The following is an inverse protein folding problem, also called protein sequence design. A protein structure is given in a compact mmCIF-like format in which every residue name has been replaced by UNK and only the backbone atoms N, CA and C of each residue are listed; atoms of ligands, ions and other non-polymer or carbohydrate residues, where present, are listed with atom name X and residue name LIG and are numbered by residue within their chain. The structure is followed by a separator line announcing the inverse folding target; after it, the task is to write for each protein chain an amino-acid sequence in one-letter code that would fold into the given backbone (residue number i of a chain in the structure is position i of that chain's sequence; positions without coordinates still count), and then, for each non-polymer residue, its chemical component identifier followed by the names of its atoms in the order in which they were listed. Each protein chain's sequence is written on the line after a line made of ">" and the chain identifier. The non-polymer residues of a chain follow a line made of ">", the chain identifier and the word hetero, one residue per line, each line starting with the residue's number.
data_IF_129260662030
#
_entry.id   IF_129260662030
#
_cell.length_a   1.000
_cell.length_b   1.000
_cell.length_c   1.000
_cell.angle_alpha   90.00
_cell.angle_beta   90.00
_cell.angle_gamma   90.00
#
_symmetry.space_group_name_H-M   'P 1'
#
loop_
_entity.id
_entity.type
_entity.pdbx_description
1 polymer ?
#
# COMPACT_ATOMS: atom_id res chain seq x y z
N UNK A 1 -4.08 -18.15 19.33
CA UNK A 1 -4.98 -16.66 19.19
C UNK A 1 -5.87 -16.94 20.04
N UNK A 2 -6.47 -15.55 20.35
CA UNK A 2 -7.45 -14.92 21.04
C UNK A 2 -8.91 -15.20 20.70
N UNK A 3 -9.70 -15.35 20.48
CA UNK A 3 -11.50 -15.53 20.44
C UNK A 3 -11.47 -14.11 19.94
N UNK A 4 -11.03 -12.90 20.62
CA UNK A 4 -11.70 -11.58 20.14
C UNK A 4 -11.05 -11.43 18.78
N UNK A 5 -9.88 -12.10 18.51
CA UNK A 5 -9.05 -11.43 17.22
C UNK A 5 -9.97 -12.33 16.16
N UNK A 6 -10.06 -13.48 16.55
CA UNK A 6 -11.20 -14.64 15.49
C UNK A 6 -12.35 -13.92 14.92
N UNK A 7 -13.28 -13.44 15.99
CA UNK A 7 -14.53 -12.99 15.63
C UNK A 7 -14.48 -11.80 15.00
N UNK A 8 -13.26 -10.77 15.36
CA UNK A 8 -12.54 -9.55 14.73
C UNK A 8 -12.24 -9.45 13.59
N UNK A 9 -11.75 -10.82 13.30
CA UNK A 9 -11.34 -10.66 11.45
C UNK A 9 -12.58 -11.87 10.82
N UNK A 10 -13.52 -12.25 11.63
CA UNK A 10 -14.62 -13.17 10.70
C UNK A 10 -15.46 -11.90 10.38
N UNK A 11 -15.97 -10.79 11.03
CA UNK A 11 -16.47 -10.23 10.97
C UNK A 11 -15.61 -8.45 9.80
N UNK A 12 -15.10 -8.58 9.78
CA UNK A 12 -13.91 -7.98 8.43
C UNK A 12 -15.19 -7.73 7.43
N UNK A 13 -14.78 -6.60 7.13
CA UNK A 13 -14.96 -6.86 5.55
C UNK A 13 -13.92 -7.11 4.66
N UNK A 14 -12.70 -6.88 4.93
CA UNK A 14 -11.36 -7.62 4.50
C UNK A 14 -11.82 -9.28 4.45
N UNK A 15 -12.51 -9.85 4.83
CA UNK A 15 -12.54 -11.15 5.25
C UNK A 15 -11.33 -12.06 5.56
N UNK A 16 -11.93 -12.92 6.85
CA UNK A 16 -10.85 -13.78 7.19
C UNK A 16 -9.73 -14.32 6.60
N UNK A 17 -9.46 -14.28 5.40
CA UNK A 17 -8.10 -14.92 4.69
C UNK A 17 -7.28 -13.71 4.67
N UNK A 18 -7.19 -12.54 4.39
CA UNK A 18 -7.00 -11.67 4.20
C UNK A 18 -6.48 -10.96 4.97
N UNK A 19 -7.19 -10.86 6.12
CA UNK A 19 -7.16 -10.34 7.59
C UNK A 19 -5.99 -11.33 8.08
N UNK A 20 -5.87 -12.68 8.22
CA UNK A 20 -5.02 -13.35 8.83
C UNK A 20 -3.94 -13.58 8.49
N UNK A 21 -4.12 -13.56 6.97
CA UNK A 21 -2.69 -13.38 5.42
C UNK A 21 -1.84 -11.98 6.37
N UNK A 22 -2.57 -10.79 6.36
CA UNK A 22 -1.62 -9.86 6.98
C UNK A 22 -0.95 -10.07 8.00
N UNK A 23 -2.22 -10.06 9.51
CA UNK A 23 -2.00 -9.71 10.20
C UNK A 23 -1.68 -11.20 11.60
N UNK A 24 -1.75 -12.09 10.99
CA UNK A 24 -1.20 -13.16 11.95
C UNK A 24 -0.12 -14.37 10.65
N UNK A 25 -0.02 -14.39 9.60
CA UNK A 25 0.97 -15.56 8.95
C UNK A 25 2.56 -14.26 8.70
N UNK A 26 1.90 -12.94 8.51
CA UNK A 26 3.10 -12.44 7.51
C UNK A 26 4.04 -12.02 9.39
N UNK A 27 3.22 -12.00 10.00
CA UNK A 27 4.34 -11.39 11.37
C UNK A 27 4.74 -12.42 11.69
N UNK A 28 3.82 -13.72 11.49
CA UNK A 28 4.81 -15.30 12.19
C UNK A 28 5.78 -15.73 11.57
N UNK A 29 5.90 -15.44 10.27
CA UNK A 29 6.88 -15.71 9.20
C UNK A 29 8.06 -14.58 9.66
N UNK A 30 7.34 -13.35 9.60
CA UNK A 30 8.66 -12.40 9.21
C UNK A 30 9.45 -12.02 10.46
N UNK A 31 8.69 -12.30 11.92
CA UNK A 31 9.16 -12.18 13.35
C UNK A 31 9.04 -10.74 14.07
N UNK A 32 10.28 -10.19 14.28
CA UNK A 32 10.49 -8.98 15.67
C UNK A 32 11.06 -7.77 14.22
N UNK A 33 11.68 -7.90 12.84
CA UNK A 33 11.68 -7.45 11.85
C UNK A 33 10.55 -7.51 10.98
N UNK A 34 9.40 -7.68 11.10
CA UNK A 34 8.11 -7.54 10.03
C UNK A 34 7.96 -6.55 9.74
N UNK A 35 8.05 -5.11 10.17
CA UNK A 35 7.68 -3.76 9.89
C UNK A 35 8.77 -3.31 8.72
N UNK A 36 9.82 -3.21 8.75
CA UNK A 36 11.19 -3.37 8.11
C UNK A 36 11.00 -3.67 6.96
N UNK A 37 10.67 -4.98 6.92
CA UNK A 37 10.33 -6.09 6.07
C UNK A 37 9.37 -5.89 4.82
N UNK A 38 8.11 -5.40 6.32
CA UNK A 38 6.96 -5.34 5.19
C UNK A 38 7.24 -4.01 4.39
N UNK A 39 7.89 -2.79 4.79
CA UNK A 39 8.25 -1.92 4.06
C UNK A 39 9.08 -1.72 2.82
N UNK A 40 10.02 -2.94 2.50
CA UNK A 40 10.94 -3.35 1.33
C UNK A 40 9.67 -4.30 0.28
N UNK A 41 8.90 -4.89 0.99
CA UNK A 41 7.89 -5.58 0.14
C UNK A 41 7.07 -5.06 -0.46
N UNK A 42 6.68 -4.05 0.37
CA UNK A 42 5.67 -3.28 -0.39
C UNK A 42 6.22 -1.95 -1.61
N UNK A 43 7.35 -2.01 -1.40
CA UNK A 43 8.29 -1.18 -2.80
C UNK A 43 8.09 -2.51 -3.62
N UNK A 44 9.07 -3.58 -3.23
CA UNK A 44 8.64 -4.41 -4.56
C UNK A 44 7.55 -5.08 -4.95
N UNK A 45 6.23 -4.48 -4.26
CA UNK A 45 4.64 -4.86 -4.80
C UNK A 45 4.57 -3.37 -5.41
N UNK A 46 5.19 -2.34 -5.73
CA UNK A 46 5.25 -1.07 -6.40
C UNK A 46 5.62 -1.38 -7.88
N UNK A 47 6.76 -2.34 -7.86
CA UNK A 47 7.55 -2.67 -8.97
C UNK A 47 6.48 -3.76 -9.94
N UNK A 48 6.11 -4.28 -9.20
CA UNK A 48 4.95 -4.97 -9.86
C UNK A 48 3.83 -4.68 -10.47
N UNK A 49 3.30 -3.52 -9.69
CA UNK A 49 2.10 -2.71 -9.99
C UNK A 49 2.26 -1.23 -10.27
N UNK A 50 3.24 -0.41 -11.11
CA UNK A 50 3.57 0.36 -10.97
C UNK A 50 2.30 1.59 -11.45
N UNK A 51 2.53 2.69 -11.01
CA UNK A 51 1.63 3.76 -11.77
C UNK A 51 2.13 5.31 -11.77
N UNK A 52 1.63 5.75 -12.82
CA UNK A 52 2.40 7.38 -13.13
C UNK A 52 1.27 7.99 -12.62
N UNK A 53 0.63 8.35 -11.86
CA UNK A 53 -0.58 9.69 -11.24
C UNK A 53 -0.66 9.58 -9.84
N UNK A 54 -1.41 10.45 -8.92
CA UNK A 54 -1.44 10.65 -7.64
C UNK A 54 -2.94 9.61 -7.95
N UNK A 55 -3.71 9.86 -8.86
CA UNK A 55 -5.36 9.38 -9.52
C UNK A 55 -4.91 8.01 -9.15
N UNK A 56 -4.05 7.43 -9.94
CA UNK A 56 -3.82 5.93 -10.14
C UNK A 56 -3.62 5.45 -8.60
N UNK A 57 -2.59 6.12 -8.43
CA UNK A 57 -1.79 5.79 -6.66
C UNK A 57 -2.90 5.73 -5.66
N UNK A 58 -3.86 6.50 -5.86
CA UNK A 58 -5.13 6.43 -4.97
C UNK A 58 -6.04 4.88 -5.49
N UNK A 59 -6.36 4.70 -6.24
CA UNK A 59 -7.10 3.76 -6.95
C UNK A 59 -6.59 2.33 -6.71
N UNK A 60 -5.24 2.61 -7.22
CA UNK A 60 -4.81 0.62 -6.79
C UNK A 60 -4.26 0.44 -5.17
N UNK A 61 -3.84 1.84 -4.84
CA UNK A 61 -4.24 1.45 -3.24
C UNK A 61 -5.51 1.04 -2.61
N UNK A 62 -6.56 1.21 -3.39
CA UNK A 62 -7.69 1.00 -2.72
C UNK A 62 -8.23 -0.20 -3.14
N UNK A 63 -7.75 -0.42 -4.71
CA UNK A 63 -7.42 -2.07 -5.48
C UNK A 63 -6.81 -3.02 -4.53
N UNK A 64 -5.53 -3.11 -3.96
CA UNK A 64 -4.99 -3.77 -3.39
C UNK A 64 -5.15 -4.24 -2.06
N UNK A 65 -6.63 -3.17 -1.28
CA UNK A 65 -7.35 -3.72 -0.14
C UNK A 65 -6.30 -2.52 0.99
N UNK A 66 -5.70 -1.87 0.42
CA UNK A 66 -4.34 -1.32 1.25
C UNK A 66 -5.32 0.10 2.44
N UNK A 67 -6.41 0.75 1.64
CA UNK A 67 -7.34 1.35 2.46
C UNK A 67 -7.26 2.65 1.30
N UNK A 68 -8.25 3.52 1.83
CA UNK A 68 -8.72 4.43 0.95
C UNK A 68 -7.48 5.80 1.21
N UNK A 69 -6.83 6.19 0.24
CA UNK A 69 -5.68 7.08 -0.16
C UNK A 69 -5.84 8.34 -0.54
N UNK A 70 -5.46 9.13 -0.17
CA UNK A 70 -6.02 10.69 -0.50
C UNK A 70 -4.72 11.68 -0.02
N UNK A 71 -4.03 12.57 -0.77
CA UNK A 71 -3.32 13.71 -1.25
C UNK A 71 -3.77 14.65 -0.40
N UNK A 72 -3.38 15.38 1.02
CA UNK A 72 -3.39 16.30 1.71
C UNK A 72 -2.88 17.57 1.25
N UNK A 73 -1.77 17.28 1.10
CA UNK A 73 -0.47 18.40 1.10
C UNK A 73 0.28 18.16 0.12
N UNK A 74 1.33 18.54 -0.97
CA UNK A 74 1.66 18.52 -1.43
C UNK A 74 3.54 19.73 -1.96
N UNK A 75 4.51 19.58 -1.73
CA UNK A 75 5.61 20.51 -1.58
C UNK A 75 6.57 20.05 -3.10
N UNK A 76 7.62 20.67 -3.36
CA UNK A 76 8.97 20.34 -3.99
C UNK A 76 9.23 19.29 -3.57
N UNK A 77 9.21 18.83 -2.11
CA UNK A 77 9.94 17.82 -1.87
C UNK A 77 9.90 16.75 -0.53
N UNK A 78 8.15 17.19 -0.23
CA UNK A 78 7.42 16.16 0.33
C UNK A 78 5.83 16.23 -0.03
N UNK A 79 5.04 14.94 0.29
CA UNK A 79 3.85 14.98 -0.17
C UNK A 79 3.27 14.01 1.22
N UNK A 80 1.89 14.96 1.48
CA UNK A 80 1.50 14.22 2.99
C UNK A 80 0.01 13.55 2.61
N UNK A 81 0.04 12.09 2.79
CA UNK A 81 -0.98 11.28 2.70
C UNK A 81 -1.70 11.21 3.71
N UNK A 82 -2.99 10.76 3.32
CA UNK A 82 -4.00 10.26 4.36
C UNK A 82 -4.51 8.82 3.84
N UNK A 83 -4.15 7.60 4.65
CA UNK A 83 -4.78 6.79 4.74
C UNK A 83 -5.88 6.11 5.57
N UNK A 84 -7.21 5.93 5.03
CA UNK A 84 -8.02 5.99 6.02
C UNK A 84 -9.11 4.60 5.46
N UNK A 85 -10.34 4.80 5.40
CA UNK A 85 -11.20 3.37 5.26
C UNK A 85 -11.67 2.45 6.22
N UNK A 86 -12.53 1.73 6.08
CA UNK A 86 -12.98 0.95 7.00
C UNK A 86 -12.07 -0.28 7.14
N UNK A 87 -10.96 -0.96 6.55
CA UNK A 87 -10.09 -1.71 6.71
C UNK A 87 -9.14 -1.45 8.12
N UNK A 88 -8.37 -0.03 7.65
CA UNK A 88 -7.69 0.95 8.14
C UNK A 88 -8.29 1.03 9.54
N UNK A 89 -9.51 1.56 10.09
CA UNK A 89 -10.27 2.10 11.04
C UNK A 89 -9.92 0.19 11.94
N UNK A 90 -10.76 -0.78 11.52
CA UNK A 90 -10.40 -2.18 12.28
C UNK A 90 -8.95 -2.42 12.23
N UNK A 91 -8.21 -2.28 11.47
CA UNK A 91 -6.54 -2.71 11.89
C UNK A 91 -5.98 -2.02 13.50
N UNK A 92 -6.56 -0.22 13.07
CA UNK A 92 -6.15 0.24 14.22
C UNK A 92 -6.62 0.21 15.45
N UNK A 93 -7.99 -0.39 15.33
CA UNK A 93 -8.88 -0.70 16.29
C UNK A 93 -8.57 -1.99 17.16
N UNK A 94 -7.90 -2.89 16.42
CA UNK A 94 -7.44 -4.49 16.96
C UNK A 94 -6.16 -4.15 17.26
N UNK A 95 -5.02 -3.43 17.01
CA UNK A 95 -3.67 -3.17 17.11
C UNK A 95 -3.10 -1.69 17.99
N UNK A 96 -4.23 -1.23 18.20
CA UNK A 96 -3.49 0.43 18.40
C UNK A 96 -2.26 1.19 17.61
N UNK A 97 -1.91 1.43 18.99
CA UNK A 97 -0.34 2.07 18.20
C UNK A 97 0.84 1.09 17.47
N UNK A 98 0.56 0.07 17.84
CA UNK A 98 1.13 -1.39 17.24
C UNK A 98 0.89 -1.75 15.98
N UNK A 99 -0.43 -0.63 15.32
CA UNK A 99 -0.53 -1.07 13.80
C UNK A 99 0.57 -0.88 12.80
N UNK A 100 1.14 -1.86 12.06
CA UNK A 100 2.11 -2.00 11.39
C UNK A 100 1.37 -1.07 9.86
N UNK A 101 2.27 -0.10 9.28
CA UNK A 101 1.98 0.45 7.75
C UNK A 101 3.21 0.15 7.08
N UNK A 102 4.17 -0.51 7.49
CA UNK A 102 5.37 -0.47 6.74
C UNK A 102 4.93 -0.85 4.97
N UNK A 103 4.13 -1.80 4.87
CA UNK A 103 3.87 -2.09 3.56
C UNK A 103 3.35 -1.14 2.77
N UNK A 104 1.84 -0.17 3.34
CA UNK A 104 1.70 0.63 2.30
C UNK A 104 2.62 1.67 2.60
N UNK A 105 3.46 2.03 3.53
CA UNK A 105 4.78 2.99 3.30
C UNK A 105 5.62 2.77 2.51
N UNK A 106 6.07 1.65 2.64
CA UNK A 106 7.02 1.10 0.99
C UNK A 106 6.37 1.45 -0.19
N UNK A 107 5.00 0.45 -0.56
CA UNK A 107 4.52 0.77 -1.47
C UNK A 107 4.02 2.25 -2.16
N UNK A 108 3.74 3.13 -1.19
CA UNK A 108 3.68 4.49 -1.40
C UNK A 108 4.93 5.48 -1.76
N UNK A 109 6.10 4.91 -1.41
CA UNK A 109 7.56 5.58 -1.35
C UNK A 109 7.96 5.19 -2.94
N UNK A 110 7.74 4.15 -3.45
CA UNK A 110 8.15 3.59 -4.22
C UNK A 110 7.34 3.99 -5.70
N UNK A 111 6.15 4.24 -5.56
CA UNK A 111 5.51 4.44 -6.07
C UNK A 111 5.42 6.56 -6.82
N UNK A 112 5.67 7.06 -5.34
CA UNK A 112 6.74 8.27 -5.53
C UNK A 112 7.57 8.81 -6.38
N UNK A 113 8.66 7.94 -6.13
CA UNK A 113 9.97 7.51 -6.46
C UNK A 113 9.99 7.21 -8.03
N UNK A 114 9.23 6.94 -8.50
CA UNK A 114 8.84 6.28 -9.93
C UNK A 114 8.40 7.80 -10.56
N UNK A 115 7.32 8.03 -9.90
CA UNK A 115 6.58 9.75 -10.71
C UNK A 115 7.55 10.54 -10.67
N UNK A 116 8.35 11.02 -9.96
CA UNK A 116 9.27 11.81 -9.36
C UNK A 116 10.80 11.53 -9.94
N UNK A 117 10.72 10.42 -10.33
CA UNK A 117 12.30 9.99 -10.63
C UNK A 117 13.46 10.35 -9.73
N UNK A 118 13.20 10.63 -8.71
CA UNK A 118 13.99 10.85 -7.06
C UNK A 118 14.04 9.61 -6.23
N UNK A 119 15.10 9.64 -5.61
CA UNK A 119 14.80 8.68 -4.37
C UNK A 119 13.80 9.65 -3.63
N UNK A 120 12.89 8.62 -2.88
CA UNK A 120 11.96 8.53 -2.04
C UNK A 120 11.44 7.88 -0.95
N UNK A 121 11.26 8.75 0.43
CA UNK A 121 11.13 7.93 1.68
C UNK A 121 9.53 8.01 2.61
N UNK A 122 9.47 7.14 3.24
CA UNK A 122 8.00 7.28 3.91
C UNK A 122 7.99 7.15 5.25
N UNK A 123 7.41 7.79 6.14
CA UNK A 123 7.22 7.78 7.63
C UNK A 123 6.07 8.25 8.16
N UNK A 124 5.45 7.48 9.23
CA UNK A 124 4.36 8.02 9.58
C UNK A 124 4.55 9.13 10.24
N UNK A 125 3.74 10.37 10.14
CA UNK A 125 3.54 11.62 10.17
C UNK A 125 2.78 11.58 11.94
N UNK A 126 1.39 11.22 11.72
CA UNK A 126 0.52 11.00 12.67
C UNK A 126 -0.86 10.01 12.51
N UNK A 127 -0.99 8.94 13.43
CA UNK A 127 -1.93 7.82 13.94
C UNK A 127 -2.52 8.44 14.26
N UNK A 128 -3.96 8.26 14.04
CA UNK A 128 -5.48 8.46 14.35
C UNK A 128 -6.68 7.04 15.03
N UNK A 129 -7.73 7.70 15.50
CA UNK A 129 -8.39 6.71 15.92
C UNK A 129 -8.58 5.65 14.29
N UNK A 130 -9.20 6.81 13.17
CA UNK A 130 -9.72 6.10 12.01
C UNK A 130 -8.56 6.33 10.74
N UNK A 131 -7.63 6.21 10.93
CA UNK A 131 -6.80 6.71 9.85
C UNK A 131 -4.92 6.68 10.18
N UNK A 132 -4.12 6.84 9.06
CA UNK A 132 -2.83 7.43 9.26
C UNK A 132 -2.54 8.19 8.44
N UNK A 133 -1.40 9.29 8.80
CA UNK A 133 -1.15 10.31 7.68
C UNK A 133 0.26 9.89 7.62
N UNK A 134 0.56 9.36 6.81
CA UNK A 134 2.08 9.05 5.61
C UNK A 134 2.33 10.44 5.12
N UNK A 135 3.98 10.55 5.67
CA UNK A 135 4.54 12.13 5.13
C UNK A 135 5.64 11.27 4.22
N UNK A 136 6.07 11.43 2.76
CA UNK A 136 6.86 10.90 1.94
C UNK A 136 8.03 11.99 1.68
N UNK A 137 8.70 12.14 1.37
CA UNK A 137 9.97 12.75 1.00
C UNK A 137 10.56 12.50 -0.01
N UNK A 138 11.08 13.63 -0.66
CA UNK A 138 11.60 13.21 -1.91
C UNK A 138 13.22 13.80 -1.94
N UNK A 139 14.25 13.39 -2.40
CA UNK A 139 15.54 14.41 -2.13
C UNK A 139 15.56 14.44 -4.26
N UNK A 140 15.33 15.84 -4.30
CA UNK A 140 15.45 16.04 -5.35
C UNK A 140 16.84 16.10 -6.54
N UNK A 141 17.58 15.88 -5.98
CA UNK A 141 19.42 16.46 -5.73
C UNK A 141 20.00 14.57 -6.09
N UNK A 142 19.22 13.75 -5.38
CA UNK A 142 19.27 12.14 -5.31
C UNK A 142 18.50 11.75 -6.88
N UNK A 143 18.90 11.49 -7.81
CA UNK A 143 17.93 10.62 -8.85
C UNK A 143 18.10 9.04 -8.43
N UNK A 144 16.59 8.54 -8.88
CA UNK A 144 16.65 7.16 -7.95
C UNK A 144 17.47 6.76 -9.24
N UNK A 145 17.45 5.06 -9.52
CA UNK A 145 18.12 4.81 -10.24
C UNK A 145 17.70 4.87 -11.56
N UNK A 146 18.34 5.25 -12.35
CA UNK A 146 17.56 5.39 -14.02
C UNK A 146 17.89 3.89 -14.47
N UNK A 147 18.90 3.15 -14.37
CA UNK A 147 18.36 2.36 -15.71
C UNK A 147 17.00 1.19 -14.72
N UNK A 148 16.32 1.71 -13.84
CA UNK A 148 15.63 0.65 -13.44
C UNK A 148 13.89 1.88 -13.89
N UNK A 149 13.97 3.17 -13.58
CA UNK A 149 13.10 4.00 -13.85
C UNK A 149 12.81 4.42 -15.31
N UNK A 150 13.96 3.91 -15.84
CA UNK A 150 13.45 4.27 -17.51
C UNK A 150 12.58 2.94 -18.04
N UNK A 151 13.07 1.50 -17.47
CA UNK A 151 11.97 0.91 -18.33
C UNK A 151 10.98 0.35 -17.69
N UNK A 152 10.44 1.34 -16.81
CA UNK A 152 9.35 1.18 -16.02
C UNK A 152 7.93 1.32 -16.55
N UNK A 153 7.03 0.55 -17.14
CA UNK A 153 5.65 0.92 -18.34
C UNK A 153 5.01 0.37 -16.76
N UNK A 154 3.71 2.28 -16.75
CA UNK A 154 2.43 2.08 -15.97
C UNK A 154 1.77 1.45 -16.05
N UNK A 155 0.64 0.93 -15.30
CA UNK A 155 -0.64 0.24 -15.72
C UNK A 155 -1.50 1.39 -16.10
N UNK A 156 -2.10 1.20 -17.12
CA UNK A 156 -3.62 1.47 -17.73
C UNK A 156 -4.33 1.01 -16.70
N UNK A 157 -4.84 1.68 -15.65
CA UNK A 157 -6.38 1.28 -14.54
C UNK A 157 -7.47 1.38 -15.14
N UNK A 158 -7.64 2.37 -16.27
CA UNK A 158 -8.75 3.14 -16.67
C UNK A 158 -9.52 2.12 -17.79
N UNK A 159 -8.75 1.26 -18.71
CA UNK A 159 -9.01 0.58 -19.85
C UNK A 159 -8.88 -1.16 -19.40
N UNK A 160 -8.88 -1.42 -18.27
CA UNK A 160 -9.09 -2.93 -17.96
C UNK A 160 -10.53 -3.19 -18.77
N UNK A 161 -10.33 -4.20 -19.72
CA UNK A 161 -11.52 -5.21 -19.90
C UNK A 161 -11.71 -6.05 -19.24
N UNK A 162 -12.49 -6.44 -19.09
CA UNK A 162 -12.73 -7.86 -18.82
C UNK A 162 -13.01 -8.79 -19.84
N UNK A 163 -11.46 -9.84 -19.13
CA UNK A 163 -11.10 -11.06 -20.51
C UNK A 163 -12.84 -11.36 -20.78
N UNK A 164 -12.99 -11.28 -22.24
CA UNK A 164 -14.14 -12.08 -22.44
C UNK A 164 -13.86 -13.75 -22.64
N UNK A 165 -14.25 -14.72 -21.46
CA UNK A 165 -14.24 -16.12 -21.69
C UNK A 165 -14.50 -16.43 -22.67
N UNK A 166 -13.54 -16.62 -23.59
CA UNK A 166 -13.94 -17.35 -24.82
C UNK A 166 -14.17 -18.84 -24.96
N UNK A 167 -15.34 -19.23 -24.53
CA UNK A 167 -16.40 -19.84 -24.43
C UNK A 167 -15.84 -20.90 -25.68
N UNK A 168 -14.81 -21.61 -25.86
CA UNK A 168 -15.23 -22.49 -26.92
C UNK A 168 -16.37 -23.49 -27.19
N UNK A 169 -17.21 -22.90 -28.15
CA UNK A 169 -18.25 -24.15 -28.63
C UNK A 169 -17.48 -25.17 -29.12
N UNK A 170 -17.56 -26.35 -28.13
CA UNK A 170 -16.80 -27.58 -29.30
C UNK A 170 -18.54 -27.97 -29.30
N UNK A 171 -19.07 -28.07 -30.73
CA UNK A 171 -19.71 -29.10 -31.17
C UNK A 171 -18.99 -30.55 -31.52
#
# INVERSE_FOLDING_TARGET
>A
MSQKLYDSLLNSKRGLMNGSLRDVILPAILGKEADEMLYWIGKDIAREFPVGSPEDLQLITSQLGFGDLSLQKKTTTSQLWRLGGQSVKERIEQNGEQTSFGLEMGFIAQEIEFQLMTVAEAEISELKKDCVFIEVKNDPQTEADSERTELVTFLDLHNCQPQKDDKKKNE
#
